data_IF_061719846369
#
_entry.id   IF_061719846369
#
_cell.length_a   1.000
_cell.length_b   1.000
_cell.length_c   1.000
_cell.angle_alpha   90.00
_cell.angle_beta   90.00
_cell.angle_gamma   90.00
#
_symmetry.space_group_name_H-M   'P 1'
#
loop_
_entity.id
_entity.type
_entity.pdbx_description
1 polymer ?
#
# COMPACT_ATOMS: atom_id res chain seq x y z
N UNK A 1 -9.72 17.16 -1.04
CA UNK A 1 -10.62 15.76 -1.00
C UNK A 1 -9.84 14.95 0.06
N UNK A 2 -10.69 13.77 0.39
CA UNK A 2 -10.17 12.79 1.24
C UNK A 2 -10.27 11.73 0.40
N UNK A 3 -8.68 10.68 0.55
CA UNK A 3 -8.33 9.90 -0.37
C UNK A 3 -8.88 8.56 0.58
N UNK A 4 -9.22 7.72 0.16
CA UNK A 4 -9.70 6.57 0.36
C UNK A 4 -9.03 4.88 -0.64
N UNK A 5 -8.78 3.82 0.17
CA UNK A 5 -8.24 2.87 -0.58
C UNK A 5 -9.37 1.91 -0.11
N UNK A 6 -9.87 0.32 -1.00
CA UNK A 6 -9.87 -0.93 -0.46
C UNK A 6 -9.16 -1.82 -0.07
N UNK A 7 -8.79 -2.04 0.93
CA UNK A 7 -8.11 -3.11 1.13
C UNK A 7 -8.76 -4.71 0.91
N UNK A 8 -8.16 -5.66 1.02
CA UNK A 8 -8.07 -6.74 0.82
C UNK A 8 -9.34 -7.65 1.30
N UNK A 9 -9.87 -7.17 2.59
CA UNK A 9 -10.84 -7.92 2.72
C UNK A 9 -12.16 -6.38 2.54
N UNK A 10 -11.74 -5.56 1.77
CA UNK A 10 -13.30 -4.48 1.67
C UNK A 10 -13.41 -3.62 2.23
N UNK A 11 -12.47 -3.05 2.95
CA UNK A 11 -12.31 -2.53 4.15
C UNK A 11 -12.25 -0.98 3.58
N UNK A 12 -12.41 -0.12 3.77
CA UNK A 12 -12.36 1.79 3.33
C UNK A 12 -11.10 2.11 4.06
N UNK A 13 -9.76 2.34 3.44
CA UNK A 13 -8.92 3.10 4.69
C UNK A 13 -8.29 4.52 4.24
N UNK A 14 -8.59 5.65 5.09
CA UNK A 14 -8.50 6.95 4.39
C UNK A 14 -6.78 7.32 4.61
N UNK A 15 -6.64 7.48 3.65
CA UNK A 15 -5.41 7.50 3.16
C UNK A 15 -4.85 9.61 3.62
N UNK A 16 -4.47 9.50 4.57
CA UNK A 16 -4.09 10.81 5.08
C UNK A 16 -2.83 11.33 4.38
N UNK A 17 -1.55 10.74 4.48
CA UNK A 17 -0.84 11.04 3.59
C UNK A 17 0.02 9.27 2.94
N UNK A 18 -0.09 9.89 1.38
CA UNK A 18 0.27 8.84 0.33
C UNK A 18 1.68 8.34 0.97
N UNK A 19 3.12 9.18 0.68
CA UNK A 19 4.07 8.87 1.10
C UNK A 19 4.61 8.76 2.29
N UNK A 20 3.87 8.53 3.07
CA UNK A 20 3.85 8.17 4.59
C UNK A 20 3.57 6.82 4.50
N UNK A 21 2.40 6.99 4.49
CA UNK A 21 1.58 5.22 3.94
C UNK A 21 2.38 4.54 3.00
N UNK A 22 3.59 4.66 2.05
CA UNK A 22 4.01 4.03 0.74
C UNK A 22 5.36 3.58 1.66
N UNK A 23 5.85 4.22 2.64
CA UNK A 23 6.98 4.19 3.53
C UNK A 23 6.91 3.40 4.45
N UNK A 24 5.44 3.46 5.61
CA UNK A 24 4.84 2.22 6.38
C UNK A 24 4.34 1.05 5.99
N UNK A 25 4.03 1.09 4.47
CA UNK A 25 4.07 -0.47 4.42
C UNK A 25 5.12 -0.67 3.51
N UNK A 26 5.72 -0.81 3.25
CA UNK A 26 7.31 -0.88 2.64
C UNK A 26 8.22 -1.21 3.73
N UNK A 27 8.27 -0.72 4.64
CA UNK A 27 8.58 -0.95 6.36
C UNK A 27 8.23 -2.64 6.43
N UNK A 28 6.83 -2.18 7.03
CA UNK A 28 6.16 -3.80 7.28
C UNK A 28 6.17 -4.50 6.25
N UNK A 29 6.66 -4.45 4.99
CA UNK A 29 7.06 -5.91 3.98
C UNK A 29 8.41 -6.34 4.15
N UNK A 30 9.20 -4.97 4.64
CA UNK A 30 10.63 -6.24 4.94
C UNK A 30 11.14 -6.91 6.41
N UNK A 31 9.82 -5.87 7.35
CA UNK A 31 10.13 -7.38 8.10
C UNK A 31 9.75 -8.92 7.76
N UNK A 32 8.21 -8.62 7.09
CA UNK A 32 7.99 -10.41 7.14
C UNK A 32 8.75 -11.35 5.65
N UNK A 33 10.50 -10.59 5.62
CA UNK A 33 10.86 -11.70 4.81
C UNK A 33 11.80 -12.35 5.51
N UNK A 34 11.82 -12.03 7.64
CA UNK A 34 12.47 -12.95 8.14
C UNK A 34 12.08 -14.22 8.23
N UNK A 35 12.84 -15.39 8.14
CA UNK A 35 12.29 -16.91 7.96
C UNK A 35 11.15 -16.60 9.41
N UNK A 36 10.03 -16.59 9.04
CA UNK A 36 9.11 -17.34 10.15
C UNK A 36 8.85 -18.67 10.67
N UNK A 37 8.82 -19.56 11.78
CA UNK A 37 9.09 -20.33 12.36
C UNK A 37 7.73 -21.56 11.26
N UNK A 38 7.97 -22.23 11.37
CA UNK A 38 6.95 -23.32 10.78
C UNK A 38 4.97 -22.93 11.10
N UNK A 39 5.15 -22.56 12.51
CA UNK A 39 3.76 -22.72 13.24
C UNK A 39 3.52 -20.82 12.80
N UNK A 40 4.29 -19.88 12.35
CA UNK A 40 4.42 -18.74 12.11
C UNK A 40 4.01 -18.25 10.42
N UNK A 41 4.37 -19.64 10.10
CA UNK A 41 4.58 -19.39 8.11
C UNK A 41 3.29 -18.66 7.60
N UNK A 42 2.21 -19.10 8.08
CA UNK A 42 0.65 -19.07 7.51
C UNK A 42 0.45 -17.75 7.97
N UNK A 43 0.65 -17.49 9.37
CA UNK A 43 0.14 -15.94 9.82
C UNK A 43 1.45 -14.62 8.63
N UNK A 44 2.43 -15.15 8.61
CA UNK A 44 3.32 -14.29 7.85
C UNK A 44 3.56 -13.95 6.38
N UNK A 45 2.54 -15.26 5.76
CA UNK A 45 1.77 -15.18 4.32
C UNK A 45 0.47 -14.56 4.01
N UNK A 46 -0.20 -14.51 5.11
CA UNK A 46 -1.33 -14.04 4.76
C UNK A 46 -1.08 -12.29 5.01
N UNK A 47 0.18 -11.89 6.20
CA UNK A 47 0.60 -10.62 6.18
C UNK A 47 1.03 -9.97 5.02
N UNK A 48 2.06 -10.67 4.48
CA UNK A 48 2.97 -10.54 3.23
C UNK A 48 2.05 -10.50 2.26
N UNK A 49 1.09 -10.82 1.72
CA UNK A 49 0.27 -11.25 0.72
C UNK A 49 -0.82 -9.74 0.98
N UNK A 50 -1.41 -9.32 2.08
CA UNK A 50 -2.14 -8.33 2.62
C UNK A 50 -0.91 -6.55 2.50
N UNK A 51 -0.11 -7.15 2.68
CA UNK A 51 0.71 -5.73 2.34
C UNK A 51 1.17 -5.49 1.20
N UNK A 52 1.19 -6.43 0.27
CA UNK A 52 1.95 -6.43 -1.03
C UNK A 52 0.61 -5.59 -1.66
N UNK A 53 -0.45 -6.25 -1.51
CA UNK A 53 -1.50 -5.29 -2.05
C UNK A 53 -2.44 -4.10 -1.45
N UNK A 54 -1.77 -3.68 -0.46
CA UNK A 54 -1.92 -2.52 0.20
C UNK A 54 -0.81 -1.25 -0.93
N UNK A 55 0.49 -1.73 -0.59
CA UNK A 55 1.69 -1.34 -1.61
C UNK A 55 1.49 -0.83 -3.05
N UNK A 56 0.91 -1.91 -3.89
CA UNK A 56 0.19 -1.88 -4.99
C UNK A 56 -0.74 -0.30 -4.95
N UNK A 57 -1.66 -0.44 -4.23
CA UNK A 57 -3.04 0.51 -4.91
C UNK A 57 -2.38 1.42 -3.99
N UNK A 58 -1.56 1.44 -2.67
CA UNK A 58 -0.66 2.83 -3.03
C UNK A 58 -0.31 3.96 -3.95
N UNK A 59 0.69 2.28 -5.04
CA UNK A 59 1.49 2.96 -5.72
C UNK A 59 0.83 3.65 -7.33
N UNK A 60 -0.23 3.05 -7.55
CA UNK A 60 -1.01 3.56 -8.20
C UNK A 60 -1.93 4.41 -8.12
N UNK A 61 -2.59 4.21 -6.71
CA UNK A 61 -2.99 6.14 -6.78
C UNK A 61 -1.38 7.48 -6.87
N UNK A 62 -0.19 6.81 -6.41
CA UNK A 62 0.43 7.79 -6.27
C UNK A 62 0.76 8.21 -7.79
N UNK A 63 0.44 7.27 -9.19
CA UNK A 63 0.94 7.29 -10.48
C UNK A 63 -0.42 7.95 -10.47
N UNK A 64 -1.23 8.00 -10.74
CA UNK A 64 -2.62 8.62 -10.80
C UNK A 64 -2.86 10.29 -10.44
N UNK A 65 -2.04 10.65 -9.51
CA UNK A 65 -1.85 11.55 -8.78
C UNK A 65 -0.69 12.34 -9.68
N UNK A 66 0.14 11.64 -10.49
CA UNK A 66 1.11 12.46 -11.18
C UNK A 66 0.93 12.81 -12.29
N UNK A 67 0.66 11.95 -13.09
CA UNK A 67 -0.64 12.07 -14.18
C UNK A 67 -1.26 12.59 -14.49
N UNK A 68 -2.19 13.24 -13.28
CA UNK A 68 -3.08 14.12 -13.38
C UNK A 68 -2.49 15.74 -13.24
N UNK A 69 -1.21 15.61 -12.40
CA UNK A 69 -0.43 16.92 -12.45
C UNK A 69 -0.10 17.41 -13.54
N UNK A 70 0.62 16.26 -14.46
CA UNK A 70 1.28 16.83 -15.76
C UNK A 70 0.51 17.28 -16.83
N UNK A 71 -0.80 16.99 -16.61
CA UNK A 71 -1.28 17.39 -18.07
C UNK A 71 -1.99 18.95 -17.48
N UNK A 72 -2.06 19.14 -16.67
CA UNK A 72 -2.30 20.41 -16.21
C UNK A 72 -1.15 21.73 -16.72
N UNK A 73 -0.27 21.62 -17.81
CA UNK A 73 0.81 22.80 -18.09
C UNK A 73 0.87 22.98 -19.37
N UNK A 74 -0.12 22.55 -20.00
CA UNK A 74 -0.33 23.22 -21.58
C UNK A 74 -1.67 24.09 -21.46
N UNK A 75 -1.52 25.16 -21.08
CA UNK A 75 -2.98 26.04 -22.21
C UNK A 75 -2.07 27.53 -21.81
#
# INVERSE_FOLDING_TARGET
>A
MKTYIKDLDGALIEVTDLNEALKQVAFYISFLYDVPSEEQAAFAKKRQRYWKDLFQKLGALKNDHLSTRTDNHNN
#
